data_IF_431625942002
#
_entry.id   IF_431625942002
#
_cell.length_a   1.000
_cell.length_b   1.000
_cell.length_c   1.000
_cell.angle_alpha   90.00
_cell.angle_beta   90.00
_cell.angle_gamma   90.00
#
_symmetry.space_group_name_H-M   'P 1'
#
loop_
_entity.id
_entity.type
_entity.pdbx_description
1 polymer ?
#
# COMPACT_ATOMS: atom_id res chain seq x y z
N UNK A 1 -7.46 -20.24 5.36
CA UNK A 1 -7.21 -18.99 5.80
C UNK A 1 -5.99 -17.95 4.87
N UNK A 2 -6.57 -17.40 4.40
CA UNK A 2 -5.04 -16.41 3.62
C UNK A 2 -4.93 -16.06 4.26
N UNK A 3 -3.61 -16.26 4.96
CA UNK A 3 -1.97 -15.69 5.79
C UNK A 3 -2.10 -14.29 5.37
N UNK A 4 -1.71 -13.10 5.78
CA UNK A 4 -1.66 -11.86 5.90
C UNK A 4 -0.45 -11.82 4.59
N UNK A 5 -0.33 -10.94 3.97
CA UNK A 5 0.77 -10.06 3.61
C UNK A 5 1.67 -9.62 4.15
N UNK A 6 3.25 -9.12 4.32
CA UNK A 6 3.79 -8.66 4.73
C UNK A 6 5.14 -8.33 4.38
N UNK A 7 5.60 -7.04 3.48
CA UNK A 7 6.73 -7.00 2.96
C UNK A 7 6.44 -5.69 1.81
N UNK A 8 8.00 -5.68 1.04
CA UNK A 8 8.77 -4.39 0.65
C UNK A 8 7.46 -4.17 -0.77
N UNK A 9 7.27 -3.35 -0.86
CA UNK A 9 6.68 -2.95 -1.81
C UNK A 9 6.95 -1.69 -3.16
N UNK A 10 6.65 -1.28 -4.50
CA UNK A 10 7.08 -0.39 -4.96
C UNK A 10 5.52 0.63 -5.14
N UNK A 11 5.57 1.99 -4.88
CA UNK A 11 4.24 2.55 -5.29
C UNK A 11 3.91 3.20 -6.50
N UNK A 12 3.11 3.16 -7.29
CA UNK A 12 3.16 4.02 -8.84
C UNK A 12 2.01 4.83 -8.33
N UNK A 13 1.88 5.53 -9.32
CA UNK A 13 1.45 6.62 -9.67
C UNK A 13 0.03 6.08 -10.68
N UNK A 14 -1.38 6.48 -11.40
CA UNK A 14 -2.21 6.41 -12.28
C UNK A 14 -1.61 5.73 -13.71
N UNK A 15 -0.28 6.65 -13.82
CA UNK A 15 0.68 6.48 -15.38
C UNK A 15 1.37 5.01 -15.23
N UNK A 16 2.02 4.89 -13.93
CA UNK A 16 2.78 3.95 -13.86
C UNK A 16 4.20 4.27 -13.42
N UNK A 17 4.45 5.65 -12.93
CA UNK A 17 5.03 6.49 -12.63
C UNK A 17 5.33 5.93 -11.40
N UNK A 18 6.89 5.22 -10.82
CA UNK A 18 7.64 5.19 -9.77
C UNK A 18 7.22 6.73 -8.50
N UNK A 19 6.34 6.31 -7.69
CA UNK A 19 6.50 7.63 -6.49
C UNK A 19 7.22 7.25 -5.63
N UNK A 20 7.19 5.99 -4.87
CA UNK A 20 8.25 5.69 -4.00
C UNK A 20 8.01 4.23 -3.86
N UNK A 21 9.33 3.45 -2.95
CA UNK A 21 8.93 2.40 -2.11
C UNK A 21 8.55 1.99 -0.66
N UNK A 22 8.06 1.38 -0.29
CA UNK A 22 7.62 0.98 1.14
C UNK A 22 7.38 -0.49 1.89
N UNK A 23 7.36 -0.79 2.79
CA UNK A 23 6.54 -1.75 3.04
C UNK A 23 5.16 -1.67 3.97
N UNK A 24 4.49 -2.89 3.43
CA UNK A 24 2.95 -2.59 3.46
C UNK A 24 2.52 -4.10 4.53
N UNK A 25 2.14 -4.22 5.39
CA UNK A 25 0.89 -5.29 5.69
C UNK A 25 -0.20 -5.08 5.59
N UNK A 26 -0.46 -6.14 5.03
CA UNK A 26 -1.98 -6.54 4.45
C UNK A 26 -2.77 -7.43 5.01
N UNK A 27 -4.30 -7.55 5.20
CA UNK A 27 -4.88 -8.35 5.86
C UNK A 27 -5.97 -8.81 5.00
N UNK A 28 -6.80 -9.71 5.08
CA UNK A 28 -8.23 -9.69 4.28
C UNK A 28 -8.86 -9.87 4.95
N UNK A 29 -10.26 -8.65 4.38
CA UNK A 29 -11.25 -8.12 4.96
C UNK A 29 -12.56 -8.83 4.52
N UNK A 30 -13.64 -8.62 5.08
CA UNK A 30 -14.63 -9.03 4.77
C UNK A 30 -15.06 -8.77 3.39
N UNK A 31 -15.75 -9.42 2.84
CA UNK A 31 -15.97 -8.64 1.38
C UNK A 31 -14.60 -9.29 0.09
N UNK A 32 -13.87 -9.79 0.74
CA UNK A 32 -12.57 -10.19 -0.71
C UNK A 32 -11.70 -9.39 -0.86
N UNK A 33 -11.97 -8.16 -0.23
CA UNK A 33 -10.79 -6.61 -0.43
C UNK A 33 -9.56 -7.61 0.94
N UNK A 34 -8.86 -6.78 0.42
CA UNK A 34 -7.28 -6.84 1.57
C UNK A 34 -7.50 -5.39 1.64
N UNK A 35 -6.99 -4.87 3.16
CA UNK A 35 -6.88 -3.72 3.61
C UNK A 35 -5.70 -3.79 4.41
N UNK A 36 -4.94 -2.65 5.15
CA UNK A 36 -4.16 -2.94 6.29
C UNK A 36 -3.04 -1.04 6.50
N UNK A 37 -1.62 -1.57 6.56
CA UNK A 37 -1.28 -0.23 6.96
C UNK A 37 -0.33 -0.11 5.79
N UNK A 38 -0.21 0.91 4.51
CA UNK A 38 1.56 1.07 4.35
C UNK A 38 2.94 2.39 4.98
N UNK A 39 3.60 1.80 5.47
CA UNK A 39 4.96 2.92 5.43
C UNK A 39 5.55 3.04 4.77
N UNK A 40 6.07 4.07 4.55
CA UNK A 40 6.97 4.85 3.32
C UNK A 40 8.16 5.85 4.20
N UNK A 41 9.16 6.50 3.72
CA UNK A 41 9.59 7.53 4.10
C UNK A 41 8.67 8.51 4.23
N UNK A 42 9.29 9.26 5.24
CA UNK A 42 8.47 10.92 5.17
C UNK A 42 9.02 11.43 3.90
N UNK A 43 8.12 12.77 3.35
CA UNK A 43 8.54 13.75 2.32
C UNK A 43 8.67 13.26 1.22
N UNK A 44 8.27 11.75 0.88
CA UNK A 44 8.06 10.96 -0.66
C UNK A 44 6.75 11.65 -1.60
N UNK A 45 6.64 11.19 -2.46
CA UNK A 45 5.28 11.68 -3.21
C UNK A 45 3.66 11.45 -2.46
N UNK A 46 4.07 10.38 -1.37
CA UNK A 46 2.97 9.39 -0.94
C UNK A 46 2.51 9.88 0.29
N UNK A 47 3.79 10.43 1.02
CA UNK A 47 3.26 10.39 2.53
C UNK A 47 2.35 11.29 2.79
N UNK A 48 1.69 11.23 3.74
CA UNK A 48 0.51 12.30 4.16
C UNK A 48 -0.64 12.36 3.30
N UNK A 49 -0.43 11.90 2.32
CA UNK A 49 -1.74 12.37 0.87
C UNK A 49 -2.93 11.07 0.55
N UNK A 50 -3.86 11.18 0.62
CA UNK A 50 -5.45 10.02 0.60
C UNK A 50 -5.02 10.37 -1.17
N UNK A 51 -4.69 9.09 -1.70
CA UNK A 51 -3.95 8.83 -3.08
C UNK A 51 -4.91 7.40 -3.60
N UNK A 52 -5.00 7.55 -4.64
CA UNK A 52 -5.23 5.89 -5.50
C UNK A 52 -3.85 5.62 -6.16
N UNK A 53 -3.60 4.67 -6.00
CA UNK A 53 -1.77 4.07 -6.40
C UNK A 53 -2.25 2.91 -6.99
N UNK A 54 -1.18 2.60 -7.64
CA UNK A 54 -0.64 1.18 -7.84
C UNK A 54 0.30 0.61 -7.02
N UNK A 55 -0.20 -0.92 -6.13
CA UNK A 55 0.93 -1.30 -5.21
C UNK A 55 1.55 -2.19 -6.14
N UNK A 56 3.08 -2.49 -6.20
CA UNK A 56 3.71 -3.68 -6.60
C UNK A 56 3.63 -4.36 -6.00
N UNK A 57 3.31 -5.69 -5.51
CA UNK A 57 4.06 -6.68 -5.02
C UNK A 57 5.10 -7.92 -5.36
N UNK A 58 6.22 -7.56 -4.60
CA UNK A 58 6.91 -8.66 -5.43
C UNK A 58 6.74 -9.65 -5.53
N UNK A 59 7.12 -10.55 -6.83
CA UNK A 59 6.58 -11.55 -7.72
C UNK A 59 4.88 -12.02 -7.49
N UNK A 60 4.61 -10.99 -7.24
CA UNK A 60 2.55 -10.92 -7.38
C UNK A 60 2.16 -9.43 -8.28
N UNK A 61 0.98 -9.81 -8.52
CA UNK A 61 0.45 -8.38 -9.65
C UNK A 61 0.65 -7.11 -9.11
N UNK A 62 0.18 -6.50 -10.22
CA UNK A 62 -0.21 -4.80 -9.63
C UNK A 62 -0.96 -4.82 -9.35
N UNK A 63 -1.58 -4.44 -8.25
CA UNK A 63 -3.04 -4.06 -7.63
C UNK A 63 -3.16 -2.61 -7.52
N UNK A 64 -4.31 -2.51 -7.18
CA UNK A 64 -4.83 -0.54 -7.38
C UNK A 64 -5.33 -0.58 -5.04
N UNK A 65 -4.95 0.34 -4.79
CA UNK A 65 -4.82 0.58 -3.72
C UNK A 65 -5.27 1.57 -3.46
N UNK A 66 -6.25 2.04 -2.19
CA UNK A 66 -6.38 3.31 -1.77
C UNK A 66 -5.82 3.83 -0.37
N UNK A 67 -5.27 5.00 -0.42
CA UNK A 67 -4.57 5.06 0.68
C UNK A 67 -4.73 6.13 1.16
N UNK A 68 -5.32 6.20 2.58
CA UNK A 68 -5.43 7.13 3.05
C UNK A 68 -4.46 7.79 4.55
N UNK A 69 -3.97 9.22 4.93
CA UNK A 69 -3.40 9.26 5.80
C UNK A 69 -3.15 9.36 7.36
N UNK A 70 -2.83 8.49 7.91
CA UNK A 70 -2.91 8.00 9.23
C UNK A 70 -1.72 9.22 10.35
N UNK A 71 -0.89 9.03 10.27
CA UNK A 71 0.35 9.80 11.24
C UNK A 71 1.49 9.32 10.38
N UNK A 72 2.53 10.69 10.89
CA UNK A 72 3.60 10.25 11.16
C UNK A 72 4.47 9.69 12.61
N UNK A 73 5.14 8.64 12.14
CA UNK A 73 6.34 7.89 12.94
C UNK A 73 7.68 8.28 12.96
N UNK A 74 8.71 9.22 13.01
CA UNK A 74 9.96 9.84 13.28
C UNK A 74 9.79 10.35 11.76
N UNK A 75 10.65 9.08 10.88
CA UNK A 75 11.18 9.18 9.79
C UNK A 75 10.37 8.97 8.30
N UNK A 76 9.16 7.98 9.12
CA UNK A 76 8.04 7.33 8.59
C UNK A 76 6.75 8.04 8.15
N UNK A 77 5.83 8.10 7.07
CA UNK A 77 5.11 8.51 7.08
C UNK A 77 3.94 7.23 6.96
N UNK A 78 2.78 6.74 7.82
CA UNK A 78 2.35 5.82 7.93
C UNK A 78 0.68 6.24 7.35
N UNK A 79 0.26 5.12 6.14
CA UNK A 79 -0.96 5.76 5.41
C UNK A 79 -1.82 4.26 5.58
N UNK A 80 -3.07 4.12 6.02
CA UNK A 80 -3.86 2.90 5.79
C UNK A 80 -4.60 2.41 4.47
N UNK A 81 -4.48 1.23 4.00
CA UNK A 81 -4.40 0.83 2.74
C UNK A 81 -5.52 -0.05 2.75
N UNK A 82 -6.53 0.56 1.81
CA UNK A 82 -7.46 0.04 1.42
C UNK A 82 -7.80 -0.17 -0.13
N UNK A 83 -9.03 -1.60 -0.12
CA UNK A 83 -9.78 -1.48 -1.58
C UNK A 83 -8.55 -2.56 -2.40
N UNK A 84 -7.36 -3.03 -1.80
CA UNK A 84 -7.12 -3.94 -2.29
C UNK A 84 -7.61 -5.15 -3.02
N UNK A 85 -7.75 -5.74 -4.29
CA UNK A 85 -8.40 -6.67 -4.73
C UNK A 85 -8.19 -7.05 -6.17
N UNK A 86 -8.00 -8.66 -6.80
CA UNK A 86 -8.18 -9.84 -5.65
C UNK A 86 -7.07 -10.15 -5.15
N UNK A 87 -6.88 -11.01 -4.30
CA UNK A 87 -5.61 -11.70 -3.39
C UNK A 87 -4.52 -11.18 -3.95
N UNK A 88 -3.82 -10.44 -3.56
CA UNK A 88 -2.42 -10.04 -4.26
C UNK A 88 -1.18 -11.90 -4.85
N UNK A 89 -1.60 -12.31 -4.30
CA UNK A 89 -0.73 -13.72 -4.69
C UNK A 89 -1.32 -14.92 -4.58
#
# INVERSE_FOLDING_TARGET
MADGYSGPVRILDTNGILLTVGTVDLTPEEGGSWGGKLRVFDNTGVAGKALRVGLVIPDGPTVTAQLDPHSVDGEFAISEVFGVGPAPF
#
